data_IF_796129481866
#
_entry.id   IF_796129481866
#
_cell.length_a   1.000
_cell.length_b   1.000
_cell.length_c   1.000
_cell.angle_alpha   90.00
_cell.angle_beta   90.00
_cell.angle_gamma   90.00
#
_symmetry.space_group_name_H-M   'P 1'
#
loop_
_entity.id
_entity.type
_entity.pdbx_description
1 polymer ?
#
# COMPACT_ATOMS: atom_id res chain seq x y z
N UNK A 1 15.98 -6.36 8.52
CA UNK A 1 14.83 -5.24 9.36
C UNK A 1 16.25 -3.86 9.83
N UNK A 2 15.40 -2.81 10.13
CA UNK A 2 16.09 -1.67 10.26
C UNK A 2 16.11 -1.18 11.71
N UNK A 3 17.60 -1.54 12.24
CA UNK A 3 17.34 -1.67 14.11
C UNK A 3 17.96 -0.03 14.31
N UNK A 4 17.02 0.24 15.20
CA UNK A 4 17.16 1.78 15.97
C UNK A 4 17.97 1.99 16.90
N UNK A 5 19.22 2.69 16.93
CA UNK A 5 20.10 2.81 17.77
C UNK A 5 19.93 4.31 18.74
N UNK A 6 19.97 4.45 19.66
CA UNK A 6 19.40 5.88 20.77
C UNK A 6 19.92 5.80 21.42
N UNK A 7 20.68 7.04 22.23
CA UNK A 7 20.46 7.13 23.97
C UNK A 7 19.07 7.42 24.33
N UNK A 8 18.88 6.77 25.35
CA UNK A 8 17.54 6.71 25.99
C UNK A 8 17.43 8.46 26.62
N UNK A 9 16.73 9.35 26.58
CA UNK A 9 15.95 10.43 27.05
C UNK A 9 15.29 11.18 27.70
N UNK A 10 14.09 9.84 27.91
CA UNK A 10 13.04 10.25 28.81
C UNK A 10 12.42 8.14 28.87
N UNK A 11 12.15 7.73 30.28
CA UNK A 11 11.24 6.42 30.11
C UNK A 11 9.90 6.53 30.71
N UNK A 12 8.76 6.58 30.30
CA UNK A 12 7.71 6.30 31.15
C UNK A 12 6.31 5.79 30.45
N UNK A 13 5.89 5.02 32.00
CA UNK A 13 4.89 3.45 31.18
C UNK A 13 5.29 2.87 29.82
N UNK A 14 5.95 2.34 29.80
CA UNK A 14 6.24 1.11 28.90
C UNK A 14 6.74 2.20 27.46
N UNK A 15 6.90 3.44 27.34
CA UNK A 15 7.23 4.15 26.09
C UNK A 15 8.59 4.79 26.59
N UNK A 16 9.46 5.39 25.65
CA UNK A 16 10.42 5.63 25.71
C UNK A 16 10.81 7.14 24.84
N UNK A 17 11.60 7.85 25.44
CA UNK A 17 12.50 8.93 23.53
C UNK A 17 13.73 8.38 23.85
N UNK A 18 13.88 8.37 22.60
CA UNK A 18 15.24 8.12 22.14
C UNK A 18 16.20 9.39 21.33
N UNK A 19 16.99 9.70 21.34
CA UNK A 19 18.13 10.20 20.97
C UNK A 19 18.71 9.49 19.85
N UNK A 20 18.59 9.57 18.45
CA UNK A 20 19.37 9.34 17.15
C UNK A 20 20.80 9.65 17.36
N UNK A 21 21.76 8.73 16.68
CA UNK A 21 23.18 8.98 16.43
C UNK A 21 23.09 10.40 15.27
N UNK A 22 21.78 10.45 14.62
CA UNK A 22 21.39 11.95 13.82
C UNK A 22 20.80 13.34 14.25
N UNK A 23 20.67 13.14 15.60
CA UNK A 23 19.84 14.08 16.31
C UNK A 23 18.88 14.18 16.63
N UNK A 24 18.33 13.31 16.00
CA UNK A 24 16.18 13.30 15.83
C UNK A 24 16.04 12.46 17.10
N UNK A 25 14.79 13.06 17.95
CA UNK A 25 14.17 12.18 18.64
C UNK A 25 12.76 11.55 18.21
N UNK A 26 13.11 10.07 18.65
CA UNK A 26 11.99 9.03 18.11
C UNK A 26 11.32 8.45 19.69
N UNK A 27 9.90 8.45 19.20
CA UNK A 27 9.31 7.93 20.81
C UNK A 27 8.82 6.39 20.56
N UNK A 28 9.57 5.23 21.01
CA UNK A 28 9.54 3.79 21.38
C UNK A 28 8.74 3.14 22.41
N UNK A 29 8.12 1.79 21.56
CA UNK A 29 7.20 1.15 23.31
C UNK A 29 8.08 -0.16 23.66
N UNK A 30 8.58 -0.01 24.31
CA UNK A 30 8.80 -1.23 24.87
C UNK A 30 8.71 -1.95 26.14
N UNK A 31 8.32 -3.14 26.38
CA UNK A 31 8.33 -3.80 27.40
C UNK A 31 9.22 -4.09 28.14
N UNK A 32 10.42 -3.88 28.09
CA UNK A 32 11.55 -3.66 28.77
C UNK A 32 11.65 -2.21 29.45
N UNK A 33 12.10 -2.03 31.10
CA UNK A 33 12.55 -1.03 31.79
C UNK A 33 13.32 -0.66 30.72
N UNK A 34 13.77 0.72 30.94
CA UNK A 34 14.67 1.10 30.21
C UNK A 34 15.12 2.57 31.15
N UNK A 35 16.91 2.71 31.28
CA UNK A 35 17.72 3.59 32.10
C UNK A 35 17.46 4.91 31.05
N UNK A 36 17.47 6.54 31.54
CA UNK A 36 17.74 7.24 31.06
C UNK A 36 19.51 7.22 31.28
N UNK A 37 20.19 7.81 29.79
CA UNK A 37 21.40 7.57 29.63
C UNK A 37 21.72 6.31 28.77
N UNK A 38 20.82 5.09 28.92
CA UNK A 38 21.57 3.92 28.18
C UNK A 38 21.42 3.85 26.63
N UNK A 39 22.16 3.04 26.15
CA UNK A 39 21.83 2.68 24.19
C UNK A 39 20.55 1.51 24.26
N UNK A 40 19.73 1.92 23.50
CA UNK A 40 18.82 1.20 22.86
C UNK A 40 18.87 0.90 21.67
N UNK A 41 18.77 -0.49 21.61
CA UNK A 41 18.73 -0.95 20.07
C UNK A 41 18.09 -1.90 19.82
N UNK A 42 16.83 -1.85 19.02
CA UNK A 42 15.39 -2.22 18.75
C UNK A 42 15.25 -1.96 17.41
N UNK A 43 14.03 -2.84 17.07
CA UNK A 43 13.64 -2.93 15.66
C UNK A 43 12.52 -1.38 15.66
N UNK A 44 12.36 -0.82 14.87
CA UNK A 44 11.53 0.44 14.29
C UNK A 44 10.35 0.01 14.24
N UNK A 45 9.38 -0.47 15.34
CA UNK A 45 7.69 -0.64 15.14
C UNK A 45 7.21 0.08 14.02
N UNK A 46 7.84 1.47 14.12
CA UNK A 46 7.13 2.55 13.43
C UNK A 46 7.07 2.12 11.92
N UNK A 47 8.87 1.60 11.88
CA UNK A 47 8.97 1.07 10.23
C UNK A 47 7.91 -0.25 9.54
N UNK A 48 7.72 -0.98 10.51
CA UNK A 48 7.25 -2.14 10.32
C UNK A 48 5.49 -1.88 9.65
N UNK A 49 5.15 -1.13 10.91
CA UNK A 49 3.67 -0.47 10.53
C UNK A 49 3.66 0.26 9.48
N UNK A 50 4.17 1.01 9.11
CA UNK A 50 4.46 1.73 7.89
C UNK A 50 4.63 1.05 6.32
N UNK A 51 5.42 0.33 6.41
CA UNK A 51 5.30 -1.00 5.47
C UNK A 51 4.41 -1.76 5.17
N UNK A 52 3.32 -2.56 6.62
CA UNK A 52 2.65 -2.88 5.86
C UNK A 52 1.24 -2.10 5.55
N UNK A 53 0.97 -0.85 6.07
CA UNK A 53 0.37 0.18 5.26
C UNK A 53 0.35 0.33 3.77
N UNK A 54 1.47 0.43 3.38
CA UNK A 54 1.93 0.43 2.31
C UNK A 54 1.89 -0.46 1.42
N UNK A 55 1.98 -1.53 1.95
CA UNK A 55 1.56 -3.16 1.24
C UNK A 55 0.14 -3.42 1.02
N UNK A 56 -0.49 -3.13 1.90
CA UNK A 56 -2.31 -2.90 2.13
C UNK A 56 -2.59 -1.60 0.85
N UNK A 57 -2.17 -0.88 0.87
CA UNK A 57 -2.34 0.06 -0.78
C UNK A 57 -2.13 -0.10 -1.65
N UNK A 58 -0.59 -0.77 -1.97
CA UNK A 58 -0.11 -1.39 -3.37
C UNK A 58 -1.01 -2.98 -3.77
N UNK A 59 -1.80 -3.36 -2.77
CA UNK A 59 -2.46 -4.62 -2.75
C UNK A 59 -4.13 -4.20 -3.20
N UNK A 60 -4.33 -2.82 -2.68
CA UNK A 60 -5.59 -2.38 -2.54
C UNK A 60 -5.73 -1.87 -4.11
N UNK A 61 -4.88 -1.30 -4.52
CA UNK A 61 -4.74 -0.72 -6.18
C UNK A 61 -4.59 -1.81 -6.99
N UNK A 62 -3.40 -2.73 -6.89
CA UNK A 62 -3.74 -3.96 -7.95
C UNK A 62 -4.58 -4.58 -8.12
N UNK A 63 -5.43 -5.11 -6.93
CA UNK A 63 -6.42 -5.29 -6.49
C UNK A 63 -8.12 -4.74 -7.52
N UNK A 64 -7.86 -3.35 -7.12
CA UNK A 64 -9.06 -2.54 -7.67
C UNK A 64 -8.65 -2.43 -9.35
N UNK A 65 -7.23 -2.04 -9.63
CA UNK A 65 -6.72 -2.42 -11.15
C UNK A 65 -7.43 -3.38 -12.34
N UNK A 66 -6.81 -4.45 -11.27
CA UNK A 66 -7.55 -5.67 -11.91
C UNK A 66 -8.93 -5.75 -12.35
N UNK A 67 -9.70 -5.64 -11.31
CA UNK A 67 -11.32 -5.36 -11.08
C UNK A 67 -11.35 -4.80 -11.95
N UNK A 68 -10.91 -3.46 -12.03
CA UNK A 68 -11.53 -2.33 -12.76
C UNK A 68 -11.32 -3.07 -14.53
N UNK A 69 -10.25 -3.42 -14.68
CA UNK A 69 -10.66 -4.33 -16.20
C UNK A 69 -10.99 -5.50 -16.28
N UNK A 70 -11.43 -6.10 -15.54
CA UNK A 70 -12.42 -7.55 -15.39
C UNK A 70 -13.48 -6.99 -16.35
N UNK A 71 -13.77 -7.77 -17.58
CA UNK A 71 -15.36 -7.66 -18.71
C UNK A 71 -16.16 -8.22 -17.58
N UNK A 72 -16.88 -8.08 -17.14
CA UNK A 72 -18.30 -8.53 -17.27
C UNK A 72 -19.43 -9.08 -18.24
N UNK A 73 -19.52 -8.39 -18.39
CA UNK A 73 -21.11 -8.06 -19.38
C UNK A 73 -20.13 -7.61 -21.22
N UNK A 74 -21.05 -8.30 -22.19
CA UNK A 74 -20.74 -7.74 -23.44
C UNK A 74 -21.92 -7.38 -23.99
N UNK A 75 -22.15 -5.97 -24.34
CA UNK A 75 -23.33 -5.17 -25.16
C UNK A 75 -22.26 -5.23 -26.72
N UNK A 76 -23.44 -5.64 -27.17
CA UNK A 76 -23.23 -5.78 -28.92
C UNK A 76 -23.92 -4.53 -28.97
N UNK A 77 -23.13 -3.74 -30.00
CA UNK A 77 -23.50 -1.91 -30.52
C UNK A 77 -24.03 -2.03 -31.64
N UNK A 78 -23.73 -2.65 -32.51
CA UNK A 78 -24.15 -3.10 -34.26
C UNK A 78 -23.53 -4.61 -34.12
N UNK A 79 -23.92 -5.08 -35.50
CA UNK A 79 -23.47 -5.65 -36.28
C UNK A 79 -21.97 -6.41 -36.38
N UNK A 80 -20.86 -5.13 -36.26
CA UNK A 80 -19.65 -5.33 -36.16
C UNK A 80 -19.47 -5.14 -35.22
N UNK A 81 -19.82 -4.60 -34.13
CA UNK A 81 -18.88 -4.15 -33.12
C UNK A 81 -19.77 -4.80 -31.33
N UNK A 82 -18.73 -5.29 -30.32
CA UNK A 82 -19.04 -5.42 -29.27
C UNK A 82 -18.45 -4.36 -27.59
N UNK A 83 -19.02 -4.00 -26.92
CA UNK A 83 -18.19 -3.43 -25.81
C UNK A 83 -18.32 -4.20 -24.76
N UNK A 84 -16.88 -4.60 -23.99
CA UNK A 84 -17.03 -5.63 -22.71
C UNK A 84 -17.22 -3.90 -21.45
N UNK A 85 -17.88 -4.83 -20.50
CA UNK A 85 -18.82 -3.27 -19.94
C UNK A 85 -17.94 -4.18 -18.10
N UNK A 86 -17.25 -3.59 -17.42
CA UNK A 86 -16.55 -4.23 -15.91
C UNK A 86 -18.54 -3.67 -14.93
N UNK A 87 -18.04 -4.04 -13.72
CA UNK A 87 -19.18 -4.12 -12.80
C UNK A 87 -19.84 -2.62 -12.41
N UNK A 88 -18.92 -1.59 -12.43
CA UNK A 88 -19.09 -0.58 -12.59
C UNK A 88 -19.62 0.56 -13.52
N UNK A 89 -20.40 -0.48 -14.34
CA UNK A 89 -20.86 0.01 -15.88
C UNK A 89 -19.44 1.09 -16.70
N UNK A 90 -18.86 0.92 -16.68
CA UNK A 90 -17.36 1.66 -17.47
C UNK A 90 -17.11 0.39 -18.86
N UNK A 91 -17.23 1.56 -19.73
CA UNK A 91 -16.34 0.46 -20.93
C UNK A 91 -15.49 0.44 -20.76
N UNK A 92 -14.92 -1.13 -20.62
CA UNK A 92 -13.05 -1.44 -20.29
C UNK A 92 -12.13 -2.25 -21.37
N UNK A 93 -13.22 -2.85 -22.25
CA UNK A 93 -12.75 -3.03 -23.88
C UNK A 93 -13.82 -2.99 -25.13
N UNK A 94 -13.42 -3.20 -26.15
CA UNK A 94 -13.84 -3.08 -27.62
C UNK A 94 -13.41 -3.85 -28.21
N UNK A 95 -14.24 -4.73 -28.64
CA UNK A 95 -14.11 -6.16 -30.03
C UNK A 95 -14.92 -5.77 -30.99
N UNK A 96 -13.83 -5.88 -32.21
CA UNK A 96 -14.60 -6.20 -33.50
C UNK A 96 -14.92 -7.35 -33.61
N UNK A 97 -16.16 -7.97 -34.36
CA UNK A 97 -16.56 -8.84 -34.83
C UNK A 97 -16.50 -9.39 -36.13
N UNK A 98 -16.10 -8.23 -36.98
CA UNK A 98 -16.06 -8.53 -38.38
C UNK A 98 -14.64 -7.06 -38.44
N UNK A 99 -14.38 -8.22 -40.28
CA UNK A 99 -13.06 -7.10 -40.86
C UNK A 99 -13.86 -5.29 -40.67
N UNK A 100 -14.80 -5.19 -40.87
CA UNK A 100 -15.48 -3.65 -40.80
C UNK A 100 -15.28 -3.19 -39.65
N UNK A 101 -16.02 -3.95 -38.07
CA UNK A 101 -15.44 -3.60 -36.96
C UNK A 101 -13.95 -3.26 -36.63
N UNK A 102 -12.90 -3.71 -37.27
CA UNK A 102 -11.73 -3.61 -37.52
C UNK A 102 -11.50 -2.35 -37.92
N UNK A 103 -11.90 -1.90 -39.07
CA UNK A 103 -11.60 -0.70 -39.56
C UNK A 103 -11.81 0.46 -38.82
N UNK A 104 -13.03 0.53 -37.58
CA UNK A 104 -13.36 1.37 -37.13
C UNK A 104 -12.79 1.56 -35.73
N UNK A 105 -11.81 0.40 -35.01
CA UNK A 105 -11.51 0.78 -33.92
C UNK A 105 -9.74 1.15 -34.80
#
# INVERSE_FOLDING_TARGET
MARIKGVVMEYNDGQAIIMTPQGNFERIKTKKPLEVGEYYYGNSATMQKRYAMIAVLLLALTLGTWDFFAVQAYAQVSSSLELGVNRWNRVVMVRPLDAKGATIL
#
